data_IF_883261777664
#
_entry.id   IF_883261777664
#
_cell.length_a   1.000
_cell.length_b   1.000
_cell.length_c   1.000
_cell.angle_alpha   90.00
_cell.angle_beta   90.00
_cell.angle_gamma   90.00
#
_symmetry.space_group_name_H-M   'P 1'
#
loop_
_entity.id
_entity.type
_entity.pdbx_description
1 polymer ?
#
# COMPACT_ATOMS: atom_id res chain seq x y z
N UNK A 1 2.49 -16.23 -40.07
CA UNK A 1 2.48 -16.07 -38.98
C UNK A 1 1.70 -14.84 -37.74
N UNK A 2 0.65 -15.06 -37.19
CA UNK A 2 -0.63 -14.17 -36.79
C UNK A 2 0.55 -13.34 -35.42
N UNK A 3 0.22 -12.10 -35.70
CA UNK A 3 0.95 -10.90 -34.93
C UNK A 3 -0.19 -11.60 -33.78
N UNK A 4 0.84 -12.00 -32.50
CA UNK A 4 0.08 -12.42 -30.64
C UNK A 4 0.18 -10.71 -30.72
N UNK A 5 -1.13 -9.88 -29.87
CA UNK A 5 -1.24 -8.84 -28.71
C UNK A 5 -0.72 -9.45 -27.22
N UNK A 6 0.36 -8.30 -26.54
CA UNK A 6 0.73 -8.66 -25.36
C UNK A 6 -0.69 -9.14 -24.55
N UNK A 7 -1.54 -8.81 -24.78
CA UNK A 7 -2.64 -9.04 -23.92
C UNK A 7 -3.15 -10.68 -23.82
N UNK A 8 -2.33 -11.20 -24.72
CA UNK A 8 -2.48 -12.62 -25.58
C UNK A 8 -1.74 -13.78 -24.55
N UNK A 9 -0.29 -13.00 -24.22
CA UNK A 9 0.64 -13.86 -23.30
C UNK A 9 0.36 -13.71 -22.05
N UNK A 10 -0.45 -12.93 -21.51
CA UNK A 10 -0.96 -12.74 -20.00
C UNK A 10 -1.36 -13.76 -19.62
N UNK A 11 -1.41 -13.96 -17.97
CA UNK A 11 -1.80 -14.51 -17.39
C UNK A 11 -3.55 -14.50 -17.15
N UNK A 12 -4.36 -15.52 -17.72
CA UNK A 12 -5.47 -15.52 -17.16
C UNK A 12 -6.07 -16.42 -16.01
N UNK A 13 -7.11 -16.00 -15.21
CA UNK A 13 -7.60 -16.17 -13.95
C UNK A 13 -9.11 -16.50 -13.95
N UNK A 14 -9.84 -17.60 -14.29
CA UNK A 14 -11.30 -17.25 -14.03
C UNK A 14 -11.73 -17.12 -12.69
N UNK A 15 -12.55 -16.47 -12.27
CA UNK A 15 -12.83 -15.96 -10.66
C UNK A 15 -14.54 -16.55 -10.94
N UNK A 16 -14.52 -17.42 -9.70
CA UNK A 16 -16.55 -17.32 -9.43
C UNK A 16 -16.84 -16.34 -8.41
N UNK A 17 -17.58 -15.43 -8.96
CA UNK A 17 -18.66 -14.30 -8.41
C UNK A 17 -20.02 -15.34 -7.70
N UNK A 18 -20.30 -14.75 -6.03
CA UNK A 18 -21.16 -14.51 -5.97
C UNK A 18 -22.72 -13.69 -6.95
N UNK A 19 -23.76 -13.91 -6.66
CA UNK A 19 -24.77 -13.42 -7.06
C UNK A 19 -24.43 -11.73 -7.10
N UNK A 20 -24.84 -10.91 -8.19
CA UNK A 20 -24.71 -9.51 -8.14
C UNK A 20 -23.43 -8.89 -7.76
N UNK A 21 -22.46 -9.40 -7.67
CA UNK A 21 -20.87 -9.10 -7.46
C UNK A 21 -20.41 -8.40 -8.74
N UNK A 22 -21.05 -9.39 -9.86
CA UNK A 22 -19.64 -8.88 -11.38
C UNK A 22 -20.83 -7.58 -11.59
N UNK A 23 -22.00 -7.53 -11.31
CA UNK A 23 -22.96 -6.06 -11.76
C UNK A 23 -22.43 -5.07 -10.98
N UNK A 24 -22.02 -5.23 -9.72
CA UNK A 24 -21.49 -4.24 -8.88
C UNK A 24 -20.02 -3.17 -9.20
N UNK A 25 -18.92 -4.70 -9.92
CA UNK A 25 -17.98 -3.91 -10.64
C UNK A 25 -18.04 -3.64 -11.61
N UNK A 26 -18.85 -3.51 -12.50
CA UNK A 26 -19.63 -2.99 -13.71
C UNK A 26 -19.77 -2.08 -14.22
N UNK A 27 -20.52 -1.70 -12.70
CA UNK A 27 -21.42 -0.29 -12.40
C UNK A 27 -20.20 0.75 -12.05
N UNK A 28 -19.25 0.16 -10.81
CA UNK A 28 -17.68 0.79 -10.23
C UNK A 28 -17.08 1.43 -11.65
N UNK A 29 -17.01 0.34 -12.26
CA UNK A 29 -15.96 -0.14 -13.72
C UNK A 29 -16.74 1.46 -14.59
N UNK A 30 -17.80 1.88 -14.93
CA UNK A 30 -18.34 2.74 -15.70
C UNK A 30 -17.76 4.26 -15.31
N UNK A 31 -18.78 4.01 -13.49
CA UNK A 31 -18.50 5.50 -13.30
C UNK A 31 -16.82 5.68 -12.94
N UNK A 32 -15.98 4.66 -12.90
CA UNK A 32 -14.66 4.76 -12.78
C UNK A 32 -13.64 5.53 -14.56
N UNK A 33 -14.96 4.75 -15.17
CA UNK A 33 -14.29 5.62 -16.94
C UNK A 33 -13.32 3.99 -17.38
N UNK A 34 -13.41 3.08 -16.50
CA UNK A 34 -12.31 1.99 -16.99
C UNK A 34 -12.88 0.75 -17.09
N UNK A 35 -12.61 0.04 -17.72
CA UNK A 35 -12.62 -1.73 -18.40
C UNK A 35 -13.07 -2.27 -17.36
N UNK A 36 -14.06 -3.09 -16.89
CA UNK A 36 -13.84 -4.32 -15.69
C UNK A 36 -12.52 -5.07 -15.20
N UNK A 37 -11.88 -4.98 -16.50
CA UNK A 37 -10.41 -5.70 -16.18
C UNK A 37 -9.25 -4.92 -15.72
N UNK A 38 -9.40 -3.91 -15.83
CA UNK A 38 -8.66 -2.31 -14.88
C UNK A 38 -9.16 -1.82 -13.97
N UNK A 39 -10.48 -2.30 -13.46
CA UNK A 39 -10.86 -1.93 -12.13
C UNK A 39 -10.73 -3.01 -11.24
N UNK A 40 -10.84 -4.07 -11.70
CA UNK A 40 -10.55 -5.44 -10.79
C UNK A 40 -8.81 -5.50 -10.62
N UNK A 41 -8.41 -5.32 -11.37
CA UNK A 41 -6.60 -4.90 -11.22
C UNK A 41 -6.12 -4.31 -10.44
N UNK A 42 -7.01 -3.08 -10.26
CA UNK A 42 -6.71 -1.64 -9.42
C UNK A 42 -7.18 -2.07 -7.79
N UNK A 43 -8.14 -2.81 -7.53
CA UNK A 43 -9.00 -3.00 -6.55
C UNK A 43 -7.93 -4.63 -5.38
N UNK A 44 -7.54 -5.15 -6.80
CA UNK A 44 -6.34 -6.33 -6.22
C UNK A 44 -5.35 -5.38 -5.98
N UNK A 45 -4.64 -4.25 -6.48
CA UNK A 45 -3.23 -3.91 -6.29
C UNK A 45 -3.35 -3.15 -4.99
N UNK A 46 -4.28 -2.36 -4.89
CA UNK A 46 -4.63 -1.59 -3.62
C UNK A 46 -5.15 -2.30 -2.49
N UNK A 47 -5.98 -3.55 -2.10
CA UNK A 47 -5.69 -4.66 -1.74
C UNK A 47 -4.51 -5.13 -1.18
N UNK A 48 -3.71 -5.43 -2.10
CA UNK A 48 -1.83 -5.73 -1.92
C UNK A 48 -1.05 -5.20 -0.92
N UNK A 49 -1.10 -3.78 -1.40
CA UNK A 49 -0.03 -2.77 -1.14
C UNK A 49 -0.77 -2.72 0.53
N UNK A 50 -2.41 -2.54 0.78
CA UNK A 50 -2.83 -2.00 2.08
C UNK A 50 -2.04 -3.25 2.95
N UNK A 51 -2.33 -4.66 2.37
CA UNK A 51 -2.07 -5.88 3.08
C UNK A 51 -0.45 -5.64 3.35
N UNK A 52 0.43 -5.36 2.08
CA UNK A 52 2.12 -5.16 2.48
C UNK A 52 2.09 -4.21 3.89
N UNK A 53 1.10 -2.94 4.13
CA UNK A 53 1.59 -1.89 4.86
C UNK A 53 1.32 -2.42 5.97
N UNK A 54 0.00 -3.50 6.34
CA UNK A 54 -0.42 -3.60 7.39
C UNK A 54 0.96 -5.21 7.69
N UNK A 55 1.11 -5.82 6.82
CA UNK A 55 2.45 -6.87 7.72
C UNK A 55 3.48 -5.73 8.13
N UNK A 56 4.00 -4.71 7.51
CA UNK A 56 4.78 -3.92 8.75
C UNK A 56 4.59 -3.49 9.53
N UNK A 57 3.12 -3.30 9.89
CA UNK A 57 2.72 -2.88 11.21
C UNK A 57 2.95 -4.21 12.32
N UNK A 58 2.95 -5.32 11.75
CA UNK A 58 3.36 -6.46 13.11
C UNK A 58 5.34 -6.40 13.43
N UNK A 59 5.40 -5.81 12.84
CA UNK A 59 7.34 -5.93 12.24
C UNK A 59 7.99 -4.37 11.99
N UNK A 60 7.60 -3.61 11.92
CA UNK A 60 8.15 -2.34 10.56
C UNK A 60 6.59 -1.32 10.34
N UNK A 61 6.00 -0.79 11.85
CA UNK A 61 6.11 1.20 11.69
C UNK A 61 7.20 1.08 11.85
N UNK A 62 8.24 1.98 10.89
CA UNK A 62 8.80 2.84 11.11
C UNK A 62 7.98 3.60 12.66
N UNK A 63 8.52 2.81 13.78
CA UNK A 63 7.83 3.53 14.77
C UNK A 63 8.20 5.30 14.79
N UNK A 64 7.70 5.88 14.62
CA UNK A 64 7.93 7.22 14.08
C UNK A 64 8.10 7.66 15.89
N UNK A 65 7.19 7.55 16.84
CA UNK A 65 7.26 7.89 17.73
C UNK A 65 8.73 7.59 18.80
N UNK A 66 9.13 6.30 18.31
CA UNK A 66 10.44 6.06 18.89
C UNK A 66 11.49 6.51 18.58
N UNK A 67 11.28 6.57 17.03
CA UNK A 67 12.66 7.72 16.68
C UNK A 67 12.85 8.92 16.98
N UNK A 68 11.21 9.54 16.80
CA UNK A 68 11.92 11.01 17.66
C UNK A 68 11.74 11.06 18.92
N UNK A 69 11.66 9.91 19.48
CA UNK A 69 12.10 10.13 21.12
C UNK A 69 13.35 9.46 21.06
N UNK A 70 14.26 9.16 20.50
CA UNK A 70 15.57 8.91 20.54
C UNK A 70 16.13 10.31 20.09
N UNK A 71 15.70 11.30 19.26
CA UNK A 71 16.39 12.21 18.62
C UNK A 71 15.91 13.23 20.11
N UNK A 72 14.64 13.47 20.58
CA UNK A 72 14.29 14.51 22.01
C UNK A 72 15.29 13.90 23.13
N UNK A 73 15.59 12.66 23.26
CA UNK A 73 17.02 12.58 24.22
C UNK A 73 17.97 12.65 24.00
N UNK A 74 18.78 12.57 22.76
CA UNK A 74 19.86 13.45 22.13
C UNK A 74 19.90 14.74 22.39
N UNK A 75 19.22 15.46 21.85
CA UNK A 75 19.05 16.47 22.20
C UNK A 75 19.22 17.48 23.57
N UNK A 76 17.87 16.25 24.39
CA UNK A 76 17.98 16.37 25.97
C UNK A 76 19.50 16.67 26.60
N UNK A 77 20.29 15.58 26.26
CA UNK A 77 21.90 15.25 26.53
C UNK A 77 22.85 16.03 26.44
N UNK A 78 22.57 16.76 24.90
CA UNK A 78 23.72 17.88 24.75
C UNK A 78 23.38 19.41 25.41
N UNK A 79 22.28 19.44 26.06
CA UNK A 79 21.95 20.65 26.56
C UNK A 79 21.96 20.63 27.80
N UNK A 80 22.23 19.48 28.54
CA UNK A 80 22.54 18.87 29.92
C UNK A 80 24.26 19.15 29.86
N UNK A 81 25.12 18.44 29.13
CA UNK A 81 26.67 18.61 28.75
C UNK A 81 26.82 20.18 28.51
N UNK A 82 25.80 20.75 27.40
CA UNK A 82 26.50 22.47 27.85
C UNK A 82 26.24 23.41 29.35
N UNK A 83 25.03 22.98 29.66
CA UNK A 83 24.58 23.76 31.03
C UNK A 83 25.80 23.26 32.40
N UNK A 84 26.63 21.65 32.35
CA UNK A 84 27.48 21.68 32.62
C UNK A 84 29.15 22.52 32.86
N UNK A 85 29.28 22.90 31.68
CA UNK A 85 30.25 23.38 31.26
C UNK A 85 30.32 24.85 31.41
N UNK A 86 28.83 25.58 31.96
CA UNK A 86 29.16 26.68 32.69
C UNK A 86 28.96 27.15 33.75
N UNK A 87 29.70 26.55 34.91
CA UNK A 87 30.33 26.40 35.66
C UNK A 87 31.70 26.30 36.28
#
# INVERSE_FOLDING_TARGET
MSKKYPSQEMDRFNIRMPAGMREAIADIAEQNGRSMNTEIVMILQEAINRNKEVNCTNSGIPNIAMDLLTEIKELKSIIIKQNKHSK
#
